data_IF_955390477753
#
_entry.id   IF_955390477753
#
_cell.length_a   1.000
_cell.length_b   1.000
_cell.length_c   1.000
_cell.angle_alpha   90.00
_cell.angle_beta   90.00
_cell.angle_gamma   90.00
#
_symmetry.space_group_name_H-M   'P 1'
#
loop_
_entity.id
_entity.type
_entity.pdbx_description
1 polymer ?
#
# COMPACT_ATOMS: atom_id res chain seq x y z
N UNK A 1 28.62 -7.71 41.43
CA UNK A 1 29.70 -8.38 40.50
C UNK A 1 30.57 -7.69 39.19
N UNK A 2 31.75 -7.44 40.11
CA UNK A 2 32.62 -6.92 39.48
C UNK A 2 33.11 -6.17 37.71
N UNK A 3 33.60 -4.97 38.19
CA UNK A 3 34.60 -4.21 38.67
C UNK A 3 35.39 -4.38 37.26
N UNK A 4 36.32 -3.20 37.77
CA UNK A 4 38.01 -2.73 36.78
C UNK A 4 37.63 -2.38 34.99
N UNK A 5 38.35 -1.47 34.98
CA UNK A 5 39.78 -0.81 35.26
C UNK A 5 39.83 0.83 34.91
N UNK A 6 40.02 1.71 35.67
CA UNK A 6 40.12 3.47 36.02
C UNK A 6 42.02 2.87 35.73
N UNK A 7 42.42 4.65 35.40
CA UNK A 7 43.73 5.23 35.10
C UNK A 7 44.75 4.86 34.05
N UNK A 8 45.35 5.57 33.20
CA UNK A 8 46.16 6.31 33.61
C UNK A 8 46.11 7.94 33.15
N UNK A 9 46.43 9.00 33.54
CA UNK A 9 46.85 10.18 33.27
C UNK A 9 48.31 10.28 33.63
N UNK A 10 49.12 11.10 32.95
CA UNK A 10 50.21 11.99 33.20
C UNK A 10 51.72 10.92 32.36
N UNK A 11 52.28 11.79 31.85
CA UNK A 11 53.46 12.50 31.88
C UNK A 11 54.70 12.98 30.72
N UNK A 12 54.78 14.30 30.69
CA UNK A 12 56.02 14.87 30.47
C UNK A 12 55.35 15.51 28.42
N UNK A 13 55.30 16.82 28.25
CA UNK A 13 56.22 17.66 28.67
C UNK A 13 57.23 17.59 28.72
N UNK A 14 58.09 18.07 27.88
CA UNK A 14 59.91 18.36 28.07
C UNK A 14 60.44 17.80 27.31
N UNK A 15 60.71 17.75 26.00
CA UNK A 15 61.81 17.64 24.97
C UNK A 15 62.02 18.00 23.89
N UNK A 16 62.23 18.79 23.14
CA UNK A 16 62.55 19.71 21.86
C UNK A 16 63.26 20.77 22.02
N UNK A 17 64.29 21.21 22.77
CA UNK A 17 65.35 22.55 22.75
C UNK A 17 66.63 22.25 23.45
N UNK A 18 67.47 22.34 22.66
CA UNK A 18 69.36 22.10 22.94
C UNK A 18 69.77 21.18 22.24
N UNK A 19 70.40 21.46 20.74
CA UNK A 19 71.56 21.92 20.64
C UNK A 19 72.42 21.03 20.64
N UNK A 20 73.39 20.48 19.12
CA UNK A 20 74.58 20.40 18.99
C UNK A 20 75.08 21.16 17.73
N UNK A 21 75.44 22.08 17.39
CA UNK A 21 76.54 22.59 16.14
C UNK A 21 78.10 21.73 17.06
N UNK A 22 78.26 21.50 15.69
CA UNK A 22 79.79 21.07 15.85
C UNK A 22 80.87 21.89 15.15
N UNK A 23 81.88 22.39 15.52
CA UNK A 23 82.33 23.26 15.53
C UNK A 23 84.14 22.73 15.91
N UNK A 24 85.02 22.49 14.70
CA UNK A 24 86.11 22.46 15.86
C UNK A 24 87.30 23.45 15.82
N UNK A 25 88.01 23.05 16.65
CA UNK A 25 89.34 23.71 16.45
C UNK A 25 90.31 23.41 17.81
N UNK A 26 91.06 22.81 17.54
CA UNK A 26 92.69 22.59 18.60
C UNK A 26 93.13 23.69 18.82
N UNK A 27 93.42 24.14 19.81
CA UNK A 27 94.18 25.34 20.44
C UNK A 27 95.71 24.92 20.29
N UNK A 28 96.08 26.19 20.36
CA UNK A 28 97.81 26.16 20.67
C UNK A 28 98.42 28.06 20.57
N UNK A 29 98.77 28.29 22.00
CA UNK A 29 99.70 29.25 22.53
C UNK A 29 99.16 31.37 22.28
N UNK A 30 99.64 31.28 23.74
CA UNK A 30 99.48 32.67 24.14
C UNK A 30 100.46 33.73 23.80
N UNK A 31 100.72 35.18 23.74
CA UNK A 31 100.78 35.90 25.08
C UNK A 31 100.54 37.26 24.16
N UNK A 32 99.65 38.04 25.46
CA UNK A 32 100.21 39.16 26.05
C UNK A 32 99.18 40.49 25.40
N UNK A 33 98.07 40.97 26.34
CA UNK A 33 97.60 42.67 26.01
C UNK A 33 97.68 43.76 24.39
N UNK A 34 96.84 43.94 24.04
CA UNK A 34 96.49 45.45 23.91
C UNK A 34 94.59 45.70 24.54
N UNK A 35 94.17 46.98 24.07
CA UNK A 35 93.22 47.91 24.93
C UNK A 35 91.19 47.24 24.18
N UNK A 36 90.15 47.11 24.57
CA UNK A 36 89.01 46.53 24.90
C UNK A 36 88.46 47.39 23.49
N UNK A 37 88.16 47.07 22.50
CA UNK A 37 87.11 47.41 21.72
C UNK A 37 85.80 47.29 21.86
N UNK A 38 84.91 48.47 21.33
CA UNK A 38 83.95 48.92 21.31
C UNK A 38 82.89 48.05 21.10
N UNK A 39 81.79 47.93 21.81
CA UNK A 39 80.59 46.83 21.08
C UNK A 39 80.16 47.29 19.95
N UNK A 40 79.96 46.13 19.17
CA UNK A 40 78.43 45.25 18.29
C UNK A 40 77.15 45.20 19.15
N UNK A 41 76.47 45.88 18.88
CA UNK A 41 74.94 45.86 19.22
C UNK A 41 74.66 45.66 18.15
N UNK A 42 73.83 44.56 17.90
CA UNK A 42 73.41 44.17 16.53
C UNK A 42 72.45 44.94 16.78
N UNK A 43 71.94 46.05 16.11
CA UNK A 43 70.47 47.15 16.12
C UNK A 43 70.28 45.94 14.82
N UNK A 44 69.36 45.30 15.46
CA UNK A 44 68.09 44.62 14.25
C UNK A 44 67.35 45.65 14.32
N UNK A 45 66.83 46.42 13.03
CA UNK A 45 66.35 47.75 12.69
C UNK A 45 64.65 46.54 12.86
N UNK A 46 63.85 47.13 14.38
CA UNK A 46 62.65 46.37 14.85
C UNK A 46 61.89 46.88 13.91
N UNK A 47 61.54 47.90 12.96
CA UNK A 47 60.20 48.36 11.82
C UNK A 47 60.14 47.43 11.14
N UNK A 48 61.33 46.75 11.18
CA UNK A 48 61.26 46.24 9.46
C UNK A 48 60.58 44.83 10.39
N UNK A 49 60.65 44.53 11.18
CA UNK A 49 59.70 42.92 11.67
C UNK A 49 58.96 43.54 12.28
N UNK A 50 58.66 44.74 12.50
CA UNK A 50 57.25 45.02 13.00
C UNK A 50 56.53 45.33 11.44
N UNK A 51 56.82 45.57 10.68
CA UNK A 51 56.12 45.93 9.57
C UNK A 51 55.98 44.67 9.02
N UNK A 52 56.48 43.35 8.88
CA UNK A 52 56.61 42.27 8.70
C UNK A 52 55.31 41.53 9.09
N UNK A 53 55.18 41.99 10.42
CA UNK A 53 54.35 41.33 11.72
C UNK A 53 52.94 41.87 11.27
N UNK A 54 53.19 43.25 10.62
CA UNK A 54 51.00 43.63 10.33
C UNK A 54 51.16 43.07 9.27
N UNK A 55 51.82 43.13 8.57
CA UNK A 55 51.72 42.39 7.06
C UNK A 55 51.23 40.80 7.23
N UNK A 56 51.84 40.03 7.98
CA UNK A 56 51.27 38.96 8.86
C UNK A 56 50.34 38.85 8.93
N UNK A 57 50.17 39.64 10.12
CA UNK A 57 48.76 39.94 10.63
C UNK A 57 47.29 39.90 9.71
N UNK A 58 47.93 40.88 8.76
CA UNK A 58 46.55 41.50 7.69
C UNK A 58 46.32 40.18 7.18
N UNK A 59 47.63 39.58 6.69
CA UNK A 59 47.36 38.13 5.76
C UNK A 59 46.47 37.14 6.23
N UNK A 60 46.50 37.18 7.84
CA UNK A 60 46.23 36.12 9.13
C UNK A 60 44.78 36.72 9.16
N UNK A 61 44.21 37.48 8.72
CA UNK A 61 42.95 38.50 9.04
C UNK A 61 41.93 37.81 7.55
N UNK A 62 42.91 38.48 6.72
CA UNK A 62 42.09 37.96 5.21
C UNK A 62 42.07 36.52 4.52
N UNK A 63 42.92 35.48 5.40
CA UNK A 63 42.93 34.22 5.47
C UNK A 63 41.88 33.89 5.96
N UNK A 64 41.30 34.10 6.82
CA UNK A 64 40.35 33.47 8.11
C UNK A 64 38.86 33.90 7.76
N UNK A 65 38.89 35.12 7.17
CA UNK A 65 37.70 35.86 6.09
C UNK A 65 37.26 34.79 4.82
N UNK A 66 38.28 34.71 4.57
CA UNK A 66 37.93 33.85 3.23
C UNK A 66 37.72 32.33 3.38
N UNK A 67 38.28 31.70 4.84
CA UNK A 67 38.01 30.55 5.28
C UNK A 67 36.58 30.18 5.62
N UNK A 68 36.04 31.36 6.28
CA UNK A 68 34.98 31.57 6.41
C UNK A 68 33.98 31.44 5.67
N UNK A 69 34.44 32.42 4.57
CA UNK A 69 33.15 32.50 3.06
C UNK A 69 33.17 30.96 2.09
N UNK A 70 34.53 29.88 2.73
CA UNK A 70 34.46 28.85 1.91
C UNK A 70 33.67 28.23 2.67
N UNK A 71 34.09 27.73 3.77
CA UNK A 71 32.99 27.21 5.01
C UNK A 71 31.60 27.13 4.39
N UNK A 72 31.15 28.38 4.70
CA UNK A 72 29.88 29.20 4.23
C UNK A 72 29.40 28.51 3.12
N UNK A 73 30.08 28.32 1.64
CA UNK A 73 30.04 28.32 0.39
C UNK A 73 29.93 26.52 0.80
N UNK A 74 30.35 25.32 1.60
CA UNK A 74 30.80 24.24 1.20
C UNK A 74 29.75 23.81 2.19
N UNK A 75 28.74 24.17 2.96
CA UNK A 75 27.93 23.82 3.30
C UNK A 75 26.89 24.03 2.73
N UNK A 76 26.57 25.37 2.15
CA UNK A 76 25.23 25.71 1.52
C UNK A 76 25.06 24.72 0.01
N UNK A 77 26.20 24.04 -0.38
CA UNK A 77 26.53 22.90 -1.29
C UNK A 77 26.04 21.50 -0.63
N UNK A 78 26.39 21.48 0.41
CA UNK A 78 26.32 19.95 1.33
C UNK A 78 24.56 20.13 1.26
N UNK A 79 24.30 21.38 1.96
CA UNK A 79 22.56 21.70 2.17
C UNK A 79 22.07 21.06 0.67
N UNK A 80 22.08 22.29 -0.07
CA UNK A 80 21.54 21.70 -1.43
C UNK A 80 21.46 20.40 -2.30
N UNK A 81 22.66 20.04 -2.19
CA UNK A 81 23.51 18.40 -2.09
C UNK A 81 22.27 17.11 -1.28
N UNK A 82 21.71 17.13 -0.31
CA UNK A 82 21.33 16.59 0.54
C UNK A 82 19.46 17.54 -0.06
N UNK A 83 19.26 18.23 -0.01
CA UNK A 83 18.09 18.70 -0.66
C UNK A 83 17.88 18.15 -2.17
N UNK A 84 18.50 18.17 -2.75
CA UNK A 84 18.80 17.19 -4.34
C UNK A 84 18.41 15.89 -3.66
N UNK A 85 19.42 15.08 -3.38
CA UNK A 85 18.93 13.87 -3.21
C UNK A 85 17.61 13.45 -2.56
N UNK A 86 17.27 14.55 -1.31
CA UNK A 86 15.40 13.82 -1.21
C UNK A 86 14.78 14.16 -1.88
N UNK A 87 14.76 15.35 -2.80
CA UNK A 87 14.02 15.10 -4.00
C UNK A 87 13.97 14.47 -5.16
N UNK A 88 14.73 13.83 -4.91
CA UNK A 88 15.42 12.98 -6.34
C UNK A 88 14.48 11.35 -5.69
N UNK A 89 14.86 11.20 -4.93
CA UNK A 89 14.45 9.56 -3.61
C UNK A 89 12.65 9.93 -4.26
N UNK A 90 12.32 11.32 -3.23
CA UNK A 90 10.88 11.57 -3.37
C UNK A 90 10.27 11.31 -4.96
N UNK A 91 10.92 11.25 -6.03
CA UNK A 91 10.57 11.45 -7.85
C UNK A 91 10.75 10.06 -7.75
N UNK A 92 11.61 9.30 -7.59
CA UNK A 92 11.43 7.87 -7.49
C UNK A 92 10.32 7.17 -7.27
N UNK A 93 10.17 7.64 -5.93
CA UNK A 93 8.82 7.37 -5.12
C UNK A 93 7.96 7.48 -5.42
N UNK A 94 7.33 8.77 -6.22
CA UNK A 94 6.15 8.95 -7.19
C UNK A 94 6.25 8.32 -8.44
N UNK A 95 7.07 7.81 -8.94
CA UNK A 95 7.13 7.29 -10.26
C UNK A 95 7.11 5.57 -10.19
N UNK A 96 7.33 5.00 -9.03
CA UNK A 96 7.24 3.98 -9.02
C UNK A 96 5.37 3.67 -8.41
N UNK A 97 4.76 4.98 -7.37
CA UNK A 97 3.41 4.64 -7.59
C UNK A 97 2.74 5.35 -8.41
N UNK A 98 2.91 5.99 -9.17
CA UNK A 98 2.31 6.16 -10.54
C UNK A 98 2.53 4.58 -11.66
N UNK A 99 3.18 4.09 -11.66
CA UNK A 99 3.28 3.34 -12.30
C UNK A 99 2.40 1.83 -11.47
N UNK A 100 2.16 2.09 -10.43
CA UNK A 100 1.28 1.31 -9.72
C UNK A 100 -0.11 1.55 -10.08
N UNK A 101 -0.53 2.80 -9.94
CA UNK A 101 -1.82 3.68 -10.00
C UNK A 101 -1.96 2.62 -11.70
N UNK A 102 -1.54 3.56 -12.68
CA UNK A 102 -1.50 2.93 -14.37
C UNK A 102 -1.66 1.42 -14.14
N UNK A 103 -1.03 0.52 -13.74
CA UNK A 103 -1.35 -1.09 -13.83
C UNK A 103 -2.75 -0.93 -13.01
N UNK A 104 -3.14 -0.87 -11.58
CA UNK A 104 -4.72 -0.56 -11.08
C UNK A 104 -5.78 0.06 -11.94
N UNK A 105 -5.38 1.21 -13.07
CA UNK A 105 -6.48 1.55 -13.65
C UNK A 105 -6.45 0.59 -15.03
N UNK A 106 -6.09 -0.26 -15.54
CA UNK A 106 -6.06 -0.99 -16.80
C UNK A 106 -6.62 -2.32 -16.52
N UNK A 107 -6.25 -2.92 -15.04
CA UNK A 107 -7.34 -3.89 -14.13
C UNK A 107 -8.62 -3.23 -14.18
N UNK A 108 -8.90 -2.40 -13.82
CA UNK A 108 -10.00 -1.93 -13.34
C UNK A 108 -11.43 -1.40 -14.69
N UNK A 109 -10.04 -1.14 -15.88
CA UNK A 109 -10.95 -0.91 -16.80
C UNK A 109 -11.48 -2.39 -17.90
N UNK A 110 -10.42 -3.42 -17.27
CA UNK A 110 -10.78 -4.72 -17.69
C UNK A 110 -12.09 -5.28 -17.11
N UNK A 111 -11.65 -5.30 -15.66
CA UNK A 111 -12.83 -5.59 -14.68
C UNK A 111 -14.52 -5.00 -15.31
N UNK A 112 -14.11 -3.66 -15.44
CA UNK A 112 -15.81 -3.07 -16.04
C UNK A 112 -16.21 -3.32 -17.76
N UNK A 113 -14.90 -3.69 -18.32
CA UNK A 113 -15.42 -4.57 -19.68
C UNK A 113 -16.43 -5.74 -19.17
N UNK A 114 -15.58 -6.70 -18.14
CA UNK A 114 -16.21 -7.93 -18.38
C UNK A 114 -17.44 -7.61 -17.40
N UNK A 115 -18.01 -6.72 -16.63
CA UNK A 115 -18.97 -6.41 -15.87
C UNK A 115 -20.17 -6.16 -16.76
N UNK A 116 -19.38 -5.16 -17.78
CA UNK A 116 -20.72 -4.79 -19.02
C UNK A 116 -20.67 -5.79 -20.37
N UNK A 117 -20.25 -6.72 -20.47
CA UNK A 117 -20.60 -8.13 -20.81
C UNK A 117 -21.21 -9.12 -19.91
N UNK A 118 -21.67 -9.29 -18.70
CA UNK A 118 -21.67 -9.56 -17.74
C UNK A 118 -23.37 -9.52 -17.50
N UNK A 119 -23.85 -7.75 -17.31
CA UNK A 119 -25.03 -7.50 -17.73
C UNK A 119 -25.51 -7.52 -18.83
N UNK A 120 -25.02 -7.76 -19.91
CA UNK A 120 -25.19 -7.70 -21.44
C UNK A 120 -26.06 -9.04 -21.21
N UNK A 121 -25.58 -10.34 -21.01
CA UNK A 121 -25.69 -11.46 -21.22
C UNK A 121 -27.19 -11.55 -20.16
N UNK A 122 -27.06 -10.56 -18.34
CA UNK A 122 -28.43 -10.68 -18.12
C UNK A 122 -29.10 -9.68 -18.45
N UNK A 123 -29.24 -9.06 -19.52
CA UNK A 123 -30.77 -8.51 -20.07
C UNK A 123 -31.45 -9.37 -20.88
N UNK A 124 -30.43 -10.14 -21.80
CA UNK A 124 -30.69 -11.23 -22.63
C UNK A 124 -32.00 -12.13 -21.63
N UNK A 125 -31.66 -12.57 -20.60
CA UNK A 125 -31.61 -14.48 -19.67
C UNK A 125 -32.65 -13.56 -18.89
N UNK A 126 -32.60 -12.06 -18.52
CA UNK A 126 -34.10 -11.30 -18.03
C UNK A 126 -35.16 -11.19 -18.31
N UNK A 127 -35.17 -11.51 -20.00
CA UNK A 127 -35.98 -11.50 -20.83
C UNK A 127 -36.61 -12.69 -20.99
N UNK A 128 -35.93 -13.62 -21.45
CA UNK A 128 -35.92 -15.53 -21.38
C UNK A 128 -36.66 -15.97 -20.34
N UNK A 129 -36.68 -15.76 -19.06
CA UNK A 129 -36.98 -16.77 -17.88
C UNK A 129 -38.53 -16.28 -17.68
N UNK A 130 -39.23 -15.48 -17.51
CA UNK A 130 -40.63 -15.44 -17.35
C UNK A 130 -41.23 -16.03 -18.39
N UNK A 131 -40.89 -16.19 -19.89
CA UNK A 131 -41.61 -16.79 -20.82
C UNK A 131 -41.22 -18.66 -20.59
N UNK A 132 -40.26 -18.71 -20.36
CA UNK A 132 -39.39 -20.17 -19.61
C UNK A 132 -40.67 -20.65 -18.46
N UNK A 133 -40.77 -19.66 -17.19
CA UNK A 133 -41.53 -19.90 -16.41
C UNK A 133 -43.39 -20.05 -16.43
N UNK A 134 -43.56 -19.34 -17.04
CA UNK A 134 -45.11 -19.65 -18.25
C UNK A 134 -45.28 -20.77 -19.15
N UNK A 135 -44.04 -21.22 -19.41
CA UNK A 135 -44.25 -22.41 -20.24
C UNK A 135 -43.97 -23.85 -19.36
N UNK A 136 -43.01 -23.31 -18.13
CA UNK A 136 -43.25 -24.73 -17.16
C UNK A 136 -44.39 -24.75 -16.44
N UNK A 137 -44.97 -23.89 -16.28
CA UNK A 137 -46.59 -23.52 -15.50
C UNK A 137 -47.97 -24.12 -16.53
N UNK A 138 -47.95 -23.93 -18.11
CA UNK A 138 -48.18 -24.51 -18.85
C UNK A 138 -48.75 -25.82 -18.88
N UNK A 139 -47.06 -26.40 -18.78
CA UNK A 139 -46.88 -27.61 -18.80
C UNK A 139 -47.51 -28.50 -18.04
N UNK A 140 -47.52 -28.08 -16.34
CA UNK A 140 -47.92 -28.79 -14.98
C UNK A 140 -49.43 -28.63 -15.31
N UNK A 141 -49.98 -27.65 -15.76
CA UNK A 141 -51.51 -27.44 -15.62
C UNK A 141 -52.15 -28.36 -16.71
N UNK A 142 -51.03 -28.47 -18.18
CA UNK A 142 -51.82 -29.38 -19.25
C UNK A 142 -51.24 -31.16 -18.42
N UNK A 143 -50.21 -31.61 -17.44
CA UNK A 143 -50.35 -32.66 -17.04
C UNK A 143 -51.47 -33.03 -16.09
N UNK A 144 -51.85 -31.90 -15.40
CA UNK A 144 -52.95 -32.08 -14.27
C UNK A 144 -54.18 -32.58 -15.16
N UNK A 145 -54.62 -31.90 -15.91
CA UNK A 145 -55.58 -32.12 -16.68
C UNK A 145 -55.57 -33.11 -17.62
N UNK A 146 -54.59 -34.36 -17.98
CA UNK A 146 -54.41 -35.62 -18.04
C UNK A 146 -54.71 -36.17 -17.32
N UNK A 147 -54.48 -36.13 -16.06
CA UNK A 147 -54.15 -37.18 -15.18
C UNK A 147 -55.40 -37.58 -14.35
N UNK A 148 -55.43 -38.14 -13.53
CA UNK A 148 -56.43 -38.71 -12.18
C UNK A 148 -57.15 -37.18 -11.80
N UNK A 149 -58.36 -37.07 -11.75
CA UNK A 149 -59.09 -35.68 -10.94
C UNK A 149 -58.96 -36.36 -9.37
N UNK A 150 -57.68 -35.66 -8.73
CA UNK A 150 -57.60 -35.39 -7.63
C UNK A 150 -57.52 -33.97 -7.21
N UNK A 151 -57.90 -33.98 -5.80
CA UNK A 151 -57.85 -32.66 -5.05
C UNK A 151 -57.77 -31.73 -6.25
N UNK A 152 -58.59 -31.38 -6.96
CA UNK A 152 -58.57 -30.13 -8.21
C UNK A 152 -58.63 -28.96 -7.83
N UNK A 153 -59.40 -28.27 -6.95
CA UNK A 153 -59.47 -27.68 -6.27
C UNK A 153 -58.23 -26.86 -5.73
N UNK A 154 -57.57 -27.60 -4.91
CA UNK A 154 -56.31 -27.11 -4.54
C UNK A 154 -54.99 -27.22 -5.34
N UNK A 155 -55.04 -27.99 -6.32
CA UNK A 155 -54.17 -27.99 -7.79
C UNK A 155 -53.98 -26.84 -8.18
N UNK A 156 -55.47 -26.70 -8.80
CA UNK A 156 -56.16 -24.92 -9.63
C UNK A 156 -55.45 -23.52 -8.74
N UNK A 157 -56.00 -23.84 -7.78
CA UNK A 157 -55.64 -22.44 -6.64
C UNK A 157 -54.26 -22.06 -6.38
N UNK A 158 -53.32 -23.48 -6.58
CA UNK A 158 -51.62 -23.45 -6.41
C UNK A 158 -51.33 -23.06 -7.94
N UNK A 159 -51.74 -23.35 -8.84
CA UNK A 159 -51.06 -22.96 -10.07
C UNK A 159 -51.67 -21.20 -10.44
N UNK A 160 -52.73 -20.64 -9.95
CA UNK A 160 -53.18 -19.36 -9.99
C UNK A 160 -52.03 -19.13 -8.87
N UNK A 161 -51.91 -18.94 -7.70
CA UNK A 161 -51.41 -18.53 -6.99
C UNK A 161 -49.67 -18.58 -7.51
N UNK A 162 -49.20 -19.25 -7.86
CA UNK A 162 -48.08 -19.04 -9.24
C UNK A 162 -48.25 -18.10 -10.15
N UNK A 163 -49.31 -18.08 -11.05
CA UNK A 163 -49.74 -17.29 -12.25
C UNK A 163 -49.64 -15.78 -11.47
N UNK A 164 -50.23 -15.45 -10.73
CA UNK A 164 -50.32 -14.16 -10.04
C UNK A 164 -49.00 -13.40 -9.14
N UNK A 165 -48.05 -14.76 -8.71
CA UNK A 165 -46.68 -14.22 -8.41
C UNK A 165 -45.77 -14.04 -9.44
N UNK A 166 -45.84 -14.51 -10.49
CA UNK A 166 -45.22 -14.02 -12.16
C UNK A 166 -45.32 -13.19 -12.17
N UNK A 167 -46.61 -12.65 -12.35
CA UNK A 167 -47.24 -11.18 -12.71
C UNK A 167 -46.88 -9.98 -11.70
N UNK A 168 -46.51 -10.59 -10.58
CA UNK A 168 -46.66 -9.58 -9.47
C UNK A 168 -44.74 -8.96 -10.07
N UNK A 169 -44.75 -7.56 -10.14
CA UNK A 169 -43.96 -6.98 -10.46
C UNK A 169 -42.96 -6.37 -9.51
N UNK A 170 -43.40 -6.90 -8.12
CA UNK A 170 -42.66 -6.73 -6.72
C UNK A 170 -41.87 -7.76 -6.61
N UNK A 171 -42.05 -9.11 -6.81
CA UNK A 171 -41.21 -9.86 -6.31
C UNK A 171 -40.23 -10.52 -7.73
N UNK A 172 -38.74 -10.64 -6.90
CA UNK A 172 -37.70 -10.93 -7.86
C UNK A 172 -37.83 -12.00 -8.53
N UNK A 173 -36.61 -12.41 -9.45
CA UNK A 173 -37.38 -13.10 -10.61
C UNK A 173 -36.68 -14.50 -10.11
N UNK A 174 -35.61 -14.78 -9.16
CA UNK A 174 -35.53 -15.54 -8.28
C UNK A 174 -36.76 -16.70 -7.26
N UNK A 175 -37.17 -15.25 -7.03
CA UNK A 175 -38.26 -15.82 -6.02
C UNK A 175 -39.66 -16.37 -7.24
N UNK A 176 -39.65 -15.78 -8.31
CA UNK A 176 -40.28 -16.67 -8.93
C UNK A 176 -40.62 -17.45 -9.18
N UNK A 177 -38.82 -17.93 -10.07
CA UNK A 177 -38.34 -19.23 -10.54
C UNK A 177 -38.95 -20.15 -8.76
N UNK A 178 -38.15 -19.15 -8.22
CA UNK A 178 -38.39 -20.50 -6.68
C UNK A 178 -39.79 -20.97 -6.61
N UNK A 179 -40.64 -20.17 -6.81
CA UNK A 179 -41.94 -20.46 -6.49
C UNK A 179 -42.76 -21.42 -7.54
N UNK A 180 -42.43 -21.52 -8.55
CA UNK A 180 -42.21 -22.31 -9.96
C UNK A 180 -41.89 -24.07 -9.35
N UNK A 181 -40.73 -24.00 -9.19
CA UNK A 181 -39.62 -25.12 -8.85
C UNK A 181 -41.05 -25.60 -7.24
N UNK A 182 -41.03 -24.86 -6.47
CA UNK A 182 -42.11 -25.40 -5.41
C UNK A 182 -43.15 -26.31 -5.38
N UNK A 183 -43.96 -25.71 -6.69
CA UNK A 183 -44.88 -26.62 -7.71
C UNK A 183 -44.62 -27.24 -7.72
N UNK A 184 -43.84 -27.97 -8.69
CA UNK A 184 -43.12 -29.04 -9.64
C UNK A 184 -43.00 -30.09 -8.61
N UNK A 185 -41.94 -29.80 -7.30
CA UNK A 185 -41.77 -30.51 -6.24
C UNK A 185 -42.78 -31.00 -5.54
N UNK A 186 -44.12 -29.82 -5.26
CA UNK A 186 -45.24 -30.96 -4.23
C UNK A 186 -46.20 -31.76 -5.86
N UNK A 187 -45.75 -31.26 -7.28
CA UNK A 187 -46.66 -32.80 -7.99
C UNK A 187 -46.07 -33.65 -7.90
N UNK A 188 -44.70 -33.67 -8.07
CA UNK A 188 -43.82 -34.62 -8.07
C UNK A 188 -43.98 -35.70 -6.40
N UNK A 189 -44.31 -34.88 -5.45
CA UNK A 189 -44.64 -35.43 -3.86
C UNK A 189 -46.08 -36.32 -4.32
N UNK A 190 -47.22 -36.20 -4.91
CA UNK A 190 -48.24 -36.98 -5.07
C UNK A 190 -47.76 -38.11 -5.95
N UNK A 191 -46.97 -38.19 -6.72
CA UNK A 191 -46.34 -39.08 -7.12
C UNK A 191 -45.55 -40.33 -6.48
N UNK A 192 -45.18 -39.79 -5.34
CA UNK A 192 -44.29 -40.51 -4.70
C UNK A 192 -45.00 -41.37 -3.33
N UNK A 193 -46.13 -40.52 -2.42
CA UNK A 193 -46.89 -40.70 -1.33
C UNK A 193 -47.91 -41.08 -2.08
N UNK A 194 -48.56 -41.83 -1.41
CA UNK A 194 -49.88 -42.95 -1.22
C UNK A 194 -50.82 -41.93 0.09
N UNK A 195 -51.46 -41.13 -0.63
CA UNK A 195 -52.01 -40.46 0.29
C UNK A 195 -54.54 -40.23 0.18
N UNK A 196 -54.45 -40.73 1.29
CA UNK A 196 -55.78 -40.95 1.19
C UNK A 196 -56.92 -39.63 1.45
N UNK A 197 -57.86 -39.20 1.01
CA UNK A 197 -58.87 -38.22 1.28
C UNK A 197 -60.15 -38.63 1.15
N UNK A 198 -60.79 -37.77 2.32
CA UNK A 198 -62.28 -38.01 2.28
C UNK A 198 -62.92 -37.41 1.00
N UNK A 199 -63.96 -37.57 0.12
CA UNK A 199 -64.92 -37.19 -0.70
C UNK A 199 -66.24 -37.74 -0.66
N UNK A 200 -67.22 -36.82 -1.57
CA UNK A 200 -68.43 -37.44 -1.54
C UNK A 200 -69.24 -37.71 -2.60
N UNK A 201 -68.83 -38.74 -3.05
CA UNK A 201 -69.91 -39.55 -4.22
C UNK A 201 -71.39 -39.45 -4.12
N UNK A 202 -72.18 -39.34 -5.56
CA UNK A 202 -73.24 -39.55 -5.57
C UNK A 202 -73.47 -40.90 -6.32
N UNK A 203 -74.19 -41.93 -5.64
CA UNK A 203 -74.59 -42.83 -6.84
C UNK A 203 -75.87 -43.35 -6.35
N UNK A 204 -76.47 -43.08 -7.18
CA UNK A 204 -78.39 -43.45 -7.70
C UNK A 204 -79.18 -42.30 -6.79
N UNK A 205 -78.37 -41.20 -6.66
CA UNK A 205 -78.86 -40.12 -5.49
C UNK A 205 -78.85 -39.79 -4.22
N UNK A 206 -78.20 -40.74 -3.72
CA UNK A 206 -77.61 -41.07 -2.63
C UNK A 206 -76.39 -40.42 -2.08
N UNK A 207 -75.48 -39.43 -1.69
CA UNK A 207 -74.31 -39.19 -1.22
C UNK A 207 -73.55 -40.32 0.16
N UNK A 208 -72.80 -40.20 -0.52
CA UNK A 208 -71.31 -41.73 -0.15
C UNK A 208 -70.25 -40.67 0.44
N UNK A 209 -70.26 -40.71 1.65
CA UNK A 209 -68.84 -40.12 1.95
C UNK A 209 -68.05 -41.78 1.69
N UNK A 210 -66.88 -41.19 1.01
CA UNK A 210 -65.52 -41.89 0.18
C UNK A 210 -64.76 -41.60 0.93
N UNK A 211 -63.74 -42.59 1.53
CA UNK A 211 -62.03 -42.73 1.00
C UNK A 211 -61.64 -42.67 0.03
N UNK A 212 -60.89 -41.54 -1.32
CA UNK A 212 -60.09 -42.45 -2.27
C UNK A 212 -58.73 -42.21 -1.88
N UNK A 213 -58.31 -43.64 -2.67
CA UNK A 213 -56.71 -43.43 -2.25
C UNK A 213 -56.20 -43.53 -3.55
#
# INVERSE_FOLDING_TARGET
MNNRRITKMSMSALALLTSYFFGAAHAAEAPLIEEPPRQAAILVDSSVIDRAMDVVADKYSDSAQIQEEISRLANEASSTFEEFKRANDNLESLLVLNAGYRKSISIQEEQIRTLDESIAGVEEVTREIPLLMEKMLSSIEQFIEMDYPFHVDERANRIQFARDAIDNPDVSIAEKFRQVLVMYQTETSYGRTIETYPDTITIGGVELDVEIA
#
